data_IF_992214843781
#
_entry.id   IF_992214843781
#
_cell.length_a   1.000
_cell.length_b   1.000
_cell.length_c   1.000
_cell.angle_alpha   90.00
_cell.angle_beta   90.00
_cell.angle_gamma   90.00
#
_symmetry.space_group_name_H-M   'P 1'
#
loop_
_entity.id
_entity.type
_entity.pdbx_description
1 polymer ?
#
# COMPACT_ATOMS: atom_id res chain seq x y z
N UNK A 1 13.58 -12.80 8.03
CA UNK A 1 12.44 -13.80 7.67
C UNK A 1 12.79 -14.96 8.06
N UNK A 2 13.76 -15.94 7.48
CA UNK A 2 13.66 -17.53 7.75
C UNK A 2 12.98 -17.65 9.55
N UNK A 3 13.54 -16.46 10.63
CA UNK A 3 13.42 -16.66 11.73
C UNK A 3 11.45 -17.25 11.63
N UNK A 4 10.99 -16.10 11.43
CA UNK A 4 8.96 -15.94 11.35
C UNK A 4 8.58 -16.94 10.62
N UNK A 5 9.38 -17.59 9.41
CA UNK A 5 8.93 -18.50 9.07
C UNK A 5 8.81 -19.86 10.02
N UNK A 6 9.84 -20.05 10.45
CA UNK A 6 10.18 -20.82 11.54
C UNK A 6 9.01 -21.47 12.63
N UNK A 7 8.74 -19.85 13.40
CA UNK A 7 7.82 -19.75 14.08
C UNK A 7 6.17 -20.42 13.43
N UNK A 8 6.23 -19.50 12.48
CA UNK A 8 5.00 -20.10 11.80
C UNK A 8 4.73 -21.78 11.57
N UNK A 9 5.84 -22.46 11.35
CA UNK A 9 5.65 -23.57 11.19
C UNK A 9 5.87 -24.88 12.63
N UNK A 10 6.62 -24.10 13.43
CA UNK A 10 6.82 -24.84 14.26
C UNK A 10 5.85 -24.31 15.99
N UNK A 11 4.98 -23.15 15.81
CA UNK A 11 4.58 -22.81 16.63
C UNK A 11 3.02 -21.83 16.56
N UNK A 12 1.71 -22.70 17.34
CA UNK A 12 0.80 -22.62 16.98
C UNK A 12 0.14 -21.13 17.46
N UNK A 13 -0.59 -20.56 15.86
CA UNK A 13 -0.48 -19.16 16.16
C UNK A 13 -2.05 -18.73 17.47
N UNK A 14 -1.33 -18.14 18.46
CA UNK A 14 -2.29 -17.31 19.42
C UNK A 14 -3.37 -16.64 19.01
N UNK A 15 -3.40 -16.10 17.54
CA UNK A 15 -4.47 -15.74 17.20
C UNK A 15 -4.91 -16.00 15.37
N UNK A 16 -6.00 -16.25 15.18
CA UNK A 16 -6.24 -16.28 13.42
C UNK A 16 -7.70 -15.73 13.28
N UNK A 17 -7.52 -14.76 12.08
CA UNK A 17 -8.74 -13.93 11.61
C UNK A 17 -8.63 -14.59 10.06
N UNK A 18 -9.87 -14.78 9.51
CA UNK A 18 -10.48 -15.24 8.39
C UNK A 18 -11.14 -13.95 7.78
N UNK A 19 -11.02 -13.39 6.64
CA UNK A 19 -11.46 -12.24 6.62
C UNK A 19 -13.08 -12.95 5.45
N UNK A 20 -13.73 -11.82 5.61
CA UNK A 20 -14.32 -12.09 4.13
C UNK A 20 -14.04 -12.10 2.90
N UNK A 21 -14.80 -12.59 2.02
CA UNK A 21 -14.64 -13.17 0.35
C UNK A 21 -14.71 -11.27 -0.10
N UNK A 22 -13.59 -10.95 -0.50
CA UNK A 22 -13.79 -9.38 -0.95
C UNK A 22 -13.50 -9.01 -2.46
N UNK A 23 -14.03 -8.12 -3.16
CA UNK A 23 -13.56 -7.99 -4.75
C UNK A 23 -12.32 -6.71 -4.59
N UNK A 24 -11.43 -7.11 -4.97
CA UNK A 24 -10.48 -6.20 -5.19
C UNK A 24 -10.23 -6.16 -6.42
N UNK A 25 -10.08 -5.41 -7.21
CA UNK A 25 -10.43 -4.96 -8.80
C UNK A 25 -10.98 -6.10 -9.36
N UNK A 26 -10.66 -6.92 -10.21
CA UNK A 26 -11.10 -8.04 -11.01
C UNK A 26 -10.67 -9.28 -10.03
N UNK A 27 -10.16 -9.25 -9.15
CA UNK A 27 -9.99 -10.31 -8.70
C UNK A 27 -10.80 -10.72 -7.56
N UNK A 28 -10.99 -11.83 -6.93
CA UNK A 28 -11.74 -12.74 -5.29
C UNK A 28 -10.60 -12.47 -4.53
N UNK A 29 -10.88 -11.48 -2.96
CA UNK A 29 -9.16 -11.90 -2.45
C UNK A 29 -10.32 -12.54 -0.76
N UNK A 30 -9.52 -13.31 -0.71
CA UNK A 30 -9.61 -13.45 1.13
C UNK A 30 -8.06 -13.73 2.12
N UNK A 31 -8.10 -13.00 2.83
CA UNK A 31 -6.87 -13.04 3.84
C UNK A 31 -7.09 -13.79 4.87
N UNK A 32 -5.93 -14.93 5.09
CA UNK A 32 -6.14 -15.21 6.60
C UNK A 32 -4.78 -14.62 7.69
N UNK A 33 -5.08 -14.08 8.96
CA UNK A 33 -4.19 -13.51 9.18
C UNK A 33 -3.79 -14.49 10.74
N UNK A 34 -2.77 -14.79 11.04
CA UNK A 34 -2.26 -15.71 11.74
C UNK A 34 -1.05 -14.79 12.73
N UNK A 35 -1.18 -14.63 14.10
CA UNK A 35 -1.01 -14.25 15.07
C UNK A 35 0.04 -15.58 16.04
N UNK A 36 1.58 -14.79 16.10
CA UNK A 36 2.52 -15.52 16.81
C UNK A 36 2.60 -15.03 18.24
N UNK A 37 2.93 -14.73 19.41
CA UNK A 37 2.96 -13.55 20.21
C UNK A 37 3.79 -14.47 21.04
N UNK A 38 4.96 -13.34 22.07
CA UNK A 38 5.89 -14.13 23.19
C UNK A 38 5.43 -12.88 23.98
N UNK A 39 5.56 -13.38 25.41
CA UNK A 39 5.63 -12.27 26.30
C UNK A 39 6.67 -11.39 27.16
N UNK A 40 7.88 -12.04 26.53
CA UNK A 40 9.48 -11.72 26.40
C UNK A 40 9.65 -11.15 25.44
N UNK A 41 10.63 -11.54 24.67
CA UNK A 41 10.34 -11.25 22.93
C UNK A 41 10.64 -11.89 21.83
N UNK A 42 10.72 -12.00 20.69
CA UNK A 42 11.11 -12.71 19.86
C UNK A 42 13.06 -11.72 19.26
N UNK A 43 13.90 -12.25 20.03
CA UNK A 43 15.19 -11.58 19.49
C UNK A 43 15.41 -11.88 18.60
N UNK A 44 15.94 -11.14 17.69
CA UNK A 44 16.43 -10.97 16.12
C UNK A 44 17.41 -10.00 15.95
N UNK A 45 18.63 -10.33 15.76
CA UNK A 45 20.29 -9.67 15.43
C UNK A 45 20.15 -8.28 16.11
N UNK A 46 20.11 -7.98 17.32
CA UNK A 46 19.57 -6.84 18.10
C UNK A 46 18.64 -6.04 18.51
N UNK A 47 17.01 -6.75 17.55
CA UNK A 47 15.87 -6.49 18.12
C UNK A 47 15.28 -7.06 19.54
N UNK A 48 15.02 -6.39 20.32
CA UNK A 48 14.74 -6.87 21.62
C UNK A 48 13.31 -6.77 21.79
N UNK A 49 12.01 -5.67 21.21
CA UNK A 49 11.01 -5.21 21.46
C UNK A 49 9.98 -5.93 20.16
N UNK A 50 10.16 -7.47 19.53
CA UNK A 50 9.55 -7.48 18.95
C UNK A 50 8.05 -8.68 19.43
N UNK A 51 7.21 -7.82 19.96
CA UNK A 51 6.58 -8.63 20.40
C UNK A 51 5.30 -9.65 19.59
N UNK A 52 5.55 -9.40 18.55
CA UNK A 52 4.33 -10.40 17.53
C UNK A 52 4.65 -10.35 16.50
N UNK A 53 4.73 -11.66 16.05
CA UNK A 53 4.82 -12.18 14.28
C UNK A 53 3.53 -12.42 13.82
N UNK A 54 3.66 -11.40 12.94
CA UNK A 54 2.01 -11.28 12.17
C UNK A 54 2.51 -12.55 10.29
N UNK A 55 1.76 -13.45 10.29
CA UNK A 55 1.85 -13.80 8.75
C UNK A 55 0.39 -13.59 8.37
N UNK A 56 0.60 -13.53 6.93
CA UNK A 56 -0.33 -13.14 6.04
C UNK A 56 -0.57 -13.45 4.95
N UNK A 57 -1.89 -14.89 5.01
CA UNK A 57 -1.85 -15.59 3.39
C UNK A 57 -2.70 -15.21 3.19
N UNK A 58 -2.98 -14.47 1.86
CA UNK A 58 -3.89 -13.48 0.63
C UNK A 58 -3.93 -15.04 -0.65
N UNK A 59 -4.86 -15.38 -0.31
CA UNK A 59 -5.45 -16.11 -1.56
C UNK A 59 -6.06 -15.40 -2.37
N UNK A 60 -5.89 -15.52 -3.94
CA UNK A 60 -6.70 -14.58 -4.95
C UNK A 60 -7.00 -15.78 -5.84
N UNK A 61 -8.44 -15.46 -6.25
CA UNK A 61 -9.36 -16.29 -6.97
C UNK A 61 -9.27 -15.42 -8.14
N UNK A 62 -8.45 -15.89 -9.06
CA UNK A 62 -8.89 -15.80 -10.48
C UNK A 62 -9.19 -16.75 -11.48
N UNK A 63 -10.45 -15.71 -12.05
CA UNK A 63 -11.36 -16.33 -13.26
C UNK A 63 -10.40 -16.53 -14.60
N UNK A 64 -10.17 -17.79 -14.90
CA UNK A 64 -9.79 -17.85 -16.14
C UNK A 64 -10.67 -17.59 -17.47
N UNK A 65 -10.67 -16.89 -18.06
CA UNK A 65 -12.47 -16.29 -19.24
C UNK A 65 -12.14 -17.68 -20.07
N UNK A 66 -10.57 -17.92 -20.82
CA UNK A 66 -11.02 -18.97 -21.79
C UNK A 66 -11.13 -20.31 -21.04
N UNK A 67 -11.10 -20.68 -20.30
CA UNK A 67 -11.05 -22.15 -19.58
C UNK A 67 -12.29 -22.39 -18.95
N UNK A 68 -12.70 -21.52 -18.07
CA UNK A 68 -13.60 -21.43 -17.06
C UNK A 68 -13.10 -21.90 -15.52
N UNK A 69 -12.05 -22.15 -15.43
CA UNK A 69 -11.19 -22.49 -14.46
C UNK A 69 -11.05 -21.44 -13.55
N UNK A 70 -11.32 -21.65 -12.13
CA UNK A 70 -10.96 -20.41 -11.40
C UNK A 70 -9.02 -21.24 -10.60
N UNK A 71 -8.47 -20.22 -10.73
CA UNK A 71 -7.16 -20.53 -10.81
C UNK A 71 -6.73 -19.32 -9.13
N UNK A 72 -6.43 -20.46 -7.65
CA UNK A 72 -6.43 -20.27 -6.87
C UNK A 72 -4.86 -19.47 -6.59
N UNK A 73 -4.57 -18.51 -6.19
CA UNK A 73 -3.23 -18.01 -6.12
C UNK A 73 -2.98 -17.92 -4.85
N UNK A 74 -1.96 -18.83 -3.78
CA UNK A 74 -1.83 -18.38 -2.62
C UNK A 74 -0.28 -17.56 -2.12
N UNK A 75 -0.21 -16.25 -1.31
CA UNK A 75 0.64 -15.26 -1.72
C UNK A 75 0.64 -14.94 0.18
N UNK A 76 1.94 -15.61 0.39
CA UNK A 76 1.92 -15.49 1.92
C UNK A 76 3.26 -14.02 2.54
N UNK A 77 2.61 -13.56 3.09
CA UNK A 77 3.29 -12.11 3.65
C UNK A 77 3.62 -12.29 5.31
N UNK A 78 4.72 -11.77 5.80
CA UNK A 78 5.24 -11.48 7.16
C UNK A 78 5.25 -10.57 7.95
N UNK A 79 4.78 -9.73 9.00
CA UNK A 79 4.88 -8.56 9.32
C UNK A 79 5.43 -8.48 11.01
N UNK A 80 5.87 -7.65 11.63
CA UNK A 80 6.20 -8.03 12.87
C UNK A 80 5.84 -6.38 13.56
N UNK A 81 5.80 -6.68 15.10
CA UNK A 81 4.79 -5.64 16.03
C UNK A 81 5.75 -5.59 17.16
N UNK A 82 5.97 -4.42 17.88
CA UNK A 82 6.41 -4.37 19.48
C UNK A 82 5.17 -4.22 20.50
N UNK A 83 4.04 -4.56 19.83
CA UNK A 83 2.68 -4.94 20.32
C UNK A 83 2.14 -6.33 20.38
N UNK A 84 1.20 -6.53 21.33
CA UNK A 84 0.28 -7.76 21.13
C UNK A 84 -1.48 -7.05 20.90
N UNK A 85 -1.98 -7.81 19.86
CA UNK A 85 -3.60 -7.48 19.62
C UNK A 85 -3.77 -8.60 18.84
N UNK A 86 -4.96 -8.52 18.32
CA UNK A 86 -6.09 -9.69 17.58
C UNK A 86 -5.00 -9.47 16.15
N UNK A 87 -5.50 -10.82 15.79
CA UNK A 87 -5.22 -11.26 14.37
C UNK A 87 -6.33 -9.89 13.39
N UNK A 88 -7.49 -10.29 13.39
CA UNK A 88 -8.31 -8.97 13.13
C UNK A 88 -8.42 -7.29 13.32
N UNK A 89 -7.47 -6.99 13.85
CA UNK A 89 -6.55 -5.58 14.49
C UNK A 89 -5.75 -5.91 13.50
N UNK A 90 -4.83 -6.42 12.78
CA UNK A 90 -3.57 -6.59 12.10
C UNK A 90 -3.80 -6.45 10.65
N UNK A 91 -5.22 -7.54 10.28
CA UNK A 91 -5.94 -7.32 9.12
C UNK A 91 -6.35 -6.02 8.82
N UNK A 92 -6.51 -5.39 10.11
CA UNK A 92 -8.07 -4.05 9.44
C UNK A 92 -6.27 -3.14 9.19
N UNK A 93 -5.41 -2.73 10.37
CA UNK A 93 -4.02 -2.17 10.33
C UNK A 93 -3.20 -2.54 8.85
N UNK A 94 -3.27 -3.47 8.36
CA UNK A 94 -2.63 -3.62 7.13
C UNK A 94 -3.53 -3.17 5.95
N UNK A 95 -4.52 -3.09 5.72
CA UNK A 95 -5.65 -3.02 4.74
C UNK A 95 -5.57 -0.86 5.17
N UNK A 96 -5.24 -0.74 5.78
CA UNK A 96 -5.46 0.39 5.87
C UNK A 96 -4.46 1.28 5.88
N UNK A 97 -3.12 0.56 6.13
CA UNK A 97 -1.58 0.75 5.81
C UNK A 97 -1.37 0.54 3.60
N UNK A 98 -2.02 -0.68 3.51
CA UNK A 98 -2.24 -0.51 2.17
C UNK A 98 -3.11 0.42 1.29
N UNK A 99 -3.91 0.80 1.99
CA UNK A 99 -5.10 2.37 1.02
C UNK A 99 -3.60 3.39 0.98
N UNK A 100 -2.95 3.54 2.05
CA UNK A 100 -2.48 4.67 1.84
C UNK A 100 -0.90 4.88 0.84
N UNK A 101 -0.59 4.15 0.97
CA UNK A 101 0.55 3.41 -0.06
C UNK A 101 0.10 3.24 -1.59
N UNK A 102 -1.03 2.92 -2.04
CA UNK A 102 -1.80 3.01 -3.17
C UNK A 102 -2.57 4.40 -3.34
N UNK A 103 -2.11 5.09 -2.66
CA UNK A 103 -2.23 6.87 -2.91
C UNK A 103 -1.12 7.12 -3.27
N UNK A 104 -0.03 7.28 -2.55
CA UNK A 104 1.37 7.52 -3.02
C UNK A 104 1.75 6.89 -4.37
N UNK A 105 1.76 5.58 -4.42
CA UNK A 105 1.48 4.95 -5.69
C UNK A 105 1.45 6.01 -6.80
N UNK A 106 -0.11 6.11 -6.93
CA UNK A 106 -0.68 6.97 -8.30
C UNK A 106 -0.09 8.55 -7.86
N UNK A 107 0.51 9.15 -7.09
CA UNK A 107 0.48 10.48 -6.50
C UNK A 107 1.94 10.76 -7.54
N UNK A 108 3.17 9.81 -7.28
CA UNK A 108 4.59 9.11 -7.56
C UNK A 108 4.32 9.18 -8.86
N UNK A 109 3.49 8.23 -9.13
CA UNK A 109 3.53 7.56 -10.30
C UNK A 109 2.93 8.45 -11.82
N UNK A 110 2.33 9.29 -11.03
CA UNK A 110 1.79 10.71 -11.93
C UNK A 110 2.68 11.94 -12.15
N UNK A 111 3.34 12.38 -10.79
CA UNK A 111 4.12 12.99 -11.13
C UNK A 111 6.03 12.99 -11.58
N UNK A 112 5.74 11.51 -11.76
CA UNK A 112 7.22 10.99 -11.78
C UNK A 112 8.33 11.40 -10.88
N UNK A 113 7.82 10.89 -9.42
CA UNK A 113 8.72 11.75 -8.71
C UNK A 113 9.82 10.41 -8.21
N UNK A 114 10.07 9.51 -8.93
CA UNK A 114 11.34 8.36 -8.70
C UNK A 114 12.27 8.79 -9.71
N UNK A 115 11.73 9.98 -10.81
CA UNK A 115 12.65 10.24 -12.11
C UNK A 115 13.19 11.52 -11.44
N UNK A 116 12.89 12.18 -10.47
CA UNK A 116 13.56 13.06 -9.94
C UNK A 116 14.93 13.07 -8.76
N UNK A 117 16.09 13.56 -9.23
CA UNK A 117 17.61 12.82 -8.70
C UNK A 117 17.86 13.99 -7.59
N UNK A 118 17.19 14.99 -7.75
CA UNK A 118 17.01 16.00 -6.31
C UNK A 118 17.19 15.59 -5.42
N UNK A 119 17.52 14.80 -4.07
CA UNK A 119 17.77 14.76 -3.24
C UNK A 119 18.01 15.65 -1.98
N UNK A 120 17.76 17.24 -2.46
CA UNK A 120 18.16 18.04 -2.23
C UNK A 120 16.57 18.92 -1.77
N UNK A 121 16.40 18.65 -0.02
CA UNK A 121 14.84 19.35 0.43
C UNK A 121 13.88 18.27 -0.35
N UNK A 122 13.70 17.26 0.46
CA UNK A 122 12.37 16.40 -0.19
C UNK A 122 11.28 16.94 0.56
N UNK A 123 11.17 17.58 0.93
CA UNK A 123 10.49 18.35 1.75
C UNK A 123 9.31 19.42 0.58
N UNK A 124 10.65 19.88 0.51
CA UNK A 124 9.98 21.41 -0.60
C UNK A 124 9.72 20.70 -2.07
N UNK A 125 9.93 19.38 -2.32
CA UNK A 125 9.25 18.44 -3.64
C UNK A 125 8.02 18.39 -3.11
N UNK A 126 7.62 17.69 -2.21
CA UNK A 126 6.24 17.33 -1.32
C UNK A 126 4.95 18.57 -1.61
N UNK A 127 5.36 19.65 -1.16
CA UNK A 127 5.30 20.77 -0.61
C UNK A 127 4.74 20.97 -2.38
N UNK A 128 5.69 21.54 -3.08
CA UNK A 128 5.02 21.76 -4.60
C UNK A 128 4.54 20.62 -5.72
N UNK A 129 4.14 19.50 -5.18
CA UNK A 129 3.17 18.47 -5.60
C UNK A 129 2.16 18.75 -5.08
N UNK A 130 2.15 19.03 -4.04
CA UNK A 130 0.64 19.22 -3.11
C UNK A 130 -0.07 20.44 -3.73
N UNK A 131 0.45 21.95 -4.04
CA UNK A 131 0.23 22.62 -4.78
C UNK A 131 0.07 22.63 -5.85
N UNK A 132 0.42 21.82 -6.85
CA UNK A 132 0.39 21.19 -8.69
C UNK A 132 -1.30 20.21 -8.24
N UNK A 133 -1.30 19.36 -7.68
CA UNK A 133 -2.39 18.71 -7.51
C UNK A 133 -3.89 19.48 -7.42
N UNK A 134 -3.53 20.51 -6.33
CA UNK A 134 -4.47 21.07 -5.65
C UNK A 134 -5.12 22.14 -6.53
N UNK A 135 -4.51 22.83 -7.97
CA UNK A 135 -4.48 23.68 -8.68
C UNK A 135 -5.39 22.71 -9.63
N UNK A 136 -4.78 21.47 -10.12
CA UNK A 136 -5.31 20.94 -11.26
C UNK A 136 -6.95 20.00 -10.93
N UNK A 137 -7.19 20.05 -9.43
CA UNK A 137 -8.53 19.71 -9.19
C UNK A 137 -9.27 21.08 -8.60
N UNK A 138 -8.78 22.26 -8.88
CA UNK A 138 -9.69 23.03 -8.12
C UNK A 138 -10.26 23.39 -9.98
N UNK A 139 -9.55 23.33 -11.34
CA UNK A 139 -9.64 22.94 -12.57
C UNK A 139 -10.40 22.03 -13.02
N UNK A 140 -10.76 20.96 -12.02
CA UNK A 140 -11.75 19.85 -12.29
C UNK A 140 -11.02 19.03 -13.08
N UNK A 141 -10.06 19.11 -13.59
CA UNK A 141 -9.20 18.16 -14.39
C UNK A 141 -9.74 16.75 -14.64
N UNK A 142 -10.04 15.99 -15.17
CA UNK A 142 -10.64 14.79 -15.46
C UNK A 142 -9.28 13.71 -14.99
N UNK A 143 -8.19 14.09 -15.75
CA UNK A 143 -6.52 12.85 -15.45
C UNK A 143 -5.79 14.07 -15.70
N UNK A 144 -4.98 14.03 -14.06
CA UNK A 144 -3.37 14.70 -13.77
C UNK A 144 -2.66 14.19 -14.58
N UNK A 145 -2.49 12.75 -14.94
CA UNK A 145 -1.45 12.29 -16.01
C UNK A 145 -1.42 12.84 -17.10
N UNK A 146 -2.86 12.97 -18.01
CA UNK A 146 -3.01 14.14 -19.59
C UNK A 146 -2.84 14.68 -19.20
N UNK A 147 -3.34 15.94 -17.83
CA UNK A 147 -3.04 17.50 -18.39
C UNK A 147 -1.73 17.80 -17.98
N UNK A 148 -0.66 16.85 -16.90
CA UNK A 148 0.76 17.04 -16.90
C UNK A 148 1.43 16.84 -18.36
N UNK A 149 0.66 15.58 -19.24
CA UNK A 149 1.42 15.61 -20.39
C UNK A 149 1.02 16.91 -21.53
N UNK A 150 0.06 16.90 -21.32
CA UNK A 150 -0.07 18.18 -22.30
C UNK A 150 0.23 19.74 -21.93
N UNK A 151 0.65 20.00 -21.00
CA UNK A 151 1.10 20.87 -20.31
C UNK A 151 2.58 21.42 -20.65
N UNK A 152 3.44 19.73 -20.86
CA UNK A 152 4.80 20.21 -20.66
C UNK A 152 5.41 20.27 -22.05
N UNK A 153 4.68 20.48 -23.21
CA UNK A 153 4.88 21.49 -24.12
C UNK A 153 4.55 22.57 -24.41
N UNK A 154 3.25 23.20 -23.62
CA UNK A 154 2.10 24.16 -23.42
C UNK A 154 2.42 24.65 -22.50
N UNK A 155 2.90 26.57 -22.33
CA UNK A 155 3.21 27.31 -21.75
C UNK A 155 1.86 28.30 -21.00
N UNK A 156 1.07 28.36 -21.92
CA UNK A 156 0.00 29.04 -22.39
C UNK A 156 -1.47 28.42 -21.70
N UNK A 157 -1.23 27.11 -21.84
CA UNK A 157 -2.33 26.20 -21.07
C UNK A 157 -1.89 25.90 -19.82
N UNK A 158 -0.75 26.01 -19.36
CA UNK A 158 -0.06 26.03 -18.36
C UNK A 158 -0.79 27.24 -17.05
N UNK A 159 0.25 28.14 -17.72
CA UNK A 159 -0.16 30.07 -17.44
C UNK A 159 -1.78 29.49 -16.96
N UNK A 160 -3.00 29.42 -17.60
CA UNK A 160 -4.46 29.78 -18.10
C UNK A 160 -4.69 28.15 -16.38
N UNK A 161 -3.94 27.90 -16.28
CA UNK A 161 -4.39 26.83 -14.81
C UNK A 161 -3.76 27.75 -14.00
N UNK A 162 -2.84 28.30 -13.39
CA UNK A 162 -2.81 29.17 -12.74
C UNK A 162 -3.13 30.67 -12.71
N UNK A 163 -3.71 30.62 -13.48
CA UNK A 163 -4.26 32.41 -13.29
C UNK A 163 -5.84 32.06 -13.19
N UNK A 164 -6.21 31.14 -13.42
CA UNK A 164 -7.81 31.14 -13.09
C UNK A 164 -8.05 30.81 -11.23
N UNK A 165 -6.76 30.70 -10.67
CA UNK A 165 -6.83 30.86 -9.36
C UNK A 165 -6.81 32.24 -8.68
N UNK A 166 -6.41 33.06 -9.63
CA UNK A 166 -6.07 34.49 -8.80
C UNK A 166 -7.55 35.71 -9.11
N UNK A 167 -8.44 35.05 -9.62
CA UNK A 167 -9.96 35.18 -9.83
C UNK A 167 -11.15 34.78 -8.44
#
# INVERSE_FOLDING_TARGET
MQKAIKISDTQIPTDIYISSLKQESKYLVQRKVSTFTNDSCFYHNGMTHIKTIIKIDKTIYSNNKKTGEIKEIVTTSFAIANFKNSAEFFHNLQLNHWKVETMHFYKDKSLYEDLHTANINPMTMTILRSFVINILHLNKVKSIKNQLLENRWDLDTTLGLLLKICF
#
